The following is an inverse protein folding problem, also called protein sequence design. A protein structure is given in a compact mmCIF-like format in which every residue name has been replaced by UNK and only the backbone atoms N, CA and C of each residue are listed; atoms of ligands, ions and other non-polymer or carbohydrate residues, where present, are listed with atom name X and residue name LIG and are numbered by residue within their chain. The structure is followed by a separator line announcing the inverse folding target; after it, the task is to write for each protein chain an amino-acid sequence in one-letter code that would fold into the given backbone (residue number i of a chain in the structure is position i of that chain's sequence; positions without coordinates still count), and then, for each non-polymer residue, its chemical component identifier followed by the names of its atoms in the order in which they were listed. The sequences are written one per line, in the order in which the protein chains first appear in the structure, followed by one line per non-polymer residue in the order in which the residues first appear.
data_IF_688255167557
#
_entry.id   IF_688255167557
#
_cell.length_a   1.000
_cell.length_b   1.000
_cell.length_c   1.000
_cell.angle_alpha   90.00
_cell.angle_beta   90.00
_cell.angle_gamma   90.00
#
_symmetry.space_group_name_H-M   'P 1'
#
loop_
_entity.id
_entity.type
_entity.pdbx_description
1 polymer ?
#
# COMPACT_ATOMS: atom_id res chain seq x y z
N UNK A 1 9.54 8.95 -11.95
CA UNK A 1 9.81 7.17 -12.25
C UNK A 1 10.66 6.82 -11.61
N UNK A 2 10.36 5.99 -10.67
CA UNK A 2 11.71 5.29 -10.19
C UNK A 2 11.93 4.32 -11.19
N UNK A 3 13.12 3.60 -11.79
CA UNK A 3 12.92 2.50 -12.14
C UNK A 3 13.76 1.52 -11.21
N UNK A 4 13.72 0.71 -10.75
CA UNK A 4 14.43 -0.90 -10.39
C UNK A 4 14.74 -1.86 -10.70
N UNK A 5 15.75 -2.62 -11.08
CA UNK A 5 16.12 -3.47 -11.61
C UNK A 5 16.36 -4.49 -10.33
N UNK A 6 15.27 -5.17 -10.76
CA UNK A 6 15.25 -6.67 -9.63
C UNK A 6 15.27 -8.02 -10.85
N UNK A 7 16.14 -8.45 -10.88
CA UNK A 7 16.73 -9.60 -11.85
C UNK A 7 15.90 -9.17 -12.97
N UNK A 8 16.01 -8.62 -14.29
CA UNK A 8 15.81 -9.21 -15.41
C UNK A 8 14.96 -8.71 -15.84
N UNK A 9 13.79 -8.22 -15.13
CA UNK A 9 12.40 -7.29 -15.70
C UNK A 9 12.27 -6.18 -14.21
N UNK A 10 12.36 -4.69 -15.51
CA UNK A 10 12.03 -3.74 -14.99
C UNK A 10 11.00 -3.20 -14.58
N UNK A 11 10.69 -3.28 -13.05
CA UNK A 11 9.48 -2.98 -12.53
C UNK A 11 9.46 -1.05 -12.61
N UNK A 12 8.16 -0.63 -13.34
CA UNK A 12 8.00 1.03 -12.99
C UNK A 12 7.29 0.94 -11.78
N UNK A 13 7.35 1.97 -10.94
CA UNK A 13 6.75 2.46 -10.08
C UNK A 13 5.82 4.13 -10.59
N UNK A 14 4.72 4.05 -10.59
CA UNK A 14 4.02 5.29 -11.08
C UNK A 14 2.95 5.60 -10.29
N UNK A 15 2.56 6.94 -10.09
CA UNK A 15 1.10 7.25 -9.37
C UNK A 15 -0.05 6.73 -10.28
N UNK A 16 -1.24 5.94 -9.89
CA UNK A 16 -2.49 5.04 -10.42
C UNK A 16 -3.04 6.28 -11.34
N UNK A 17 -4.24 6.00 -12.56
CA UNK A 17 -4.70 6.80 -13.20
C UNK A 17 -5.73 6.38 -13.64
N UNK A 18 -6.81 7.26 -13.82
CA UNK A 18 -8.51 6.69 -14.09
C UNK A 18 -8.55 5.46 -15.25
N UNK A 19 -7.19 5.56 -16.35
CA UNK A 19 -7.07 4.24 -17.49
C UNK A 19 -6.93 2.94 -16.35
N UNK A 20 -6.21 2.89 -15.62
CA UNK A 20 -5.70 1.90 -14.61
C UNK A 20 -6.69 0.92 -13.63
N UNK A 21 -8.53 1.73 -13.77
CA UNK A 21 -9.03 1.28 -12.64
C UNK A 21 -9.57 -0.50 -13.36
N UNK A 22 -9.82 -1.04 -14.56
CA UNK A 22 -10.17 -2.31 -14.92
C UNK A 22 -9.15 -3.20 -14.53
N UNK A 23 -7.50 -3.10 -14.71
CA UNK A 23 -6.25 -3.72 -14.62
C UNK A 23 -6.46 -3.33 -13.10
N UNK A 24 -6.89 -2.68 -12.09
CA UNK A 24 -6.44 -2.26 -10.54
C UNK A 24 -7.77 -3.59 -10.41
N UNK A 25 -9.19 -3.79 -10.84
CA UNK A 25 -9.80 -4.58 -9.96
C UNK A 25 -10.17 -5.72 -10.30
N UNK A 26 -9.30 -6.19 -11.50
CA UNK A 26 -8.72 -7.61 -11.89
C UNK A 26 -7.75 -7.99 -11.14
N UNK A 27 -6.80 -7.19 -10.78
CA UNK A 27 -5.75 -7.63 -9.53
C UNK A 27 -6.45 -7.60 -8.35
N UNK A 28 -7.15 -6.63 -7.63
CA UNK A 28 -7.41 -7.06 -7.19
C UNK A 28 -7.79 -8.06 -6.44
N UNK A 29 -8.83 -9.07 -7.60
CA UNK A 29 -9.41 -10.04 -7.30
C UNK A 29 -8.32 -11.08 -7.58
N UNK A 30 -7.63 -10.82 -8.16
CA UNK A 30 -6.33 -12.07 -8.13
C UNK A 30 -5.71 -12.30 -7.23
N UNK A 31 -5.72 -11.41 -6.38
CA UNK A 31 -4.75 -11.24 -5.04
C UNK A 31 -5.42 -11.48 -3.92
N UNK A 32 -6.74 -11.25 -3.92
CA UNK A 32 -7.92 -11.23 -2.27
C UNK A 32 -8.97 -12.36 -2.72
N UNK A 33 -9.24 -12.97 -3.91
CA UNK A 33 -10.14 -13.67 -4.14
C UNK A 33 -9.92 -15.17 -3.40
N UNK A 34 -10.01 -15.22 -2.26
CA UNK A 34 -10.11 -16.33 -1.25
C UNK A 34 -11.03 -15.90 -0.34
N UNK A 35 -11.12 -17.21 0.40
CA UNK A 35 -12.37 -17.16 1.31
C UNK A 35 -11.41 -16.42 2.52
N UNK A 36 -10.78 -16.06 2.48
CA UNK A 36 -9.88 -15.23 3.91
C UNK A 36 -10.20 -14.18 3.78
N UNK A 37 -10.21 -13.13 1.92
CA UNK A 37 -10.33 -11.89 1.98
C UNK A 37 -11.73 -11.38 1.64
N UNK A 38 -12.58 -12.86 1.53
CA UNK A 38 -14.24 -12.35 0.77
C UNK A 38 -14.53 -11.25 1.91
N UNK A 39 -15.10 -10.25 0.98
CA UNK A 39 -16.27 -9.63 1.48
C UNK A 39 -14.58 -8.13 2.07
N UNK A 40 -13.80 -8.13 1.54
CA UNK A 40 -12.59 -6.97 1.74
C UNK A 40 -12.06 -6.87 1.11
N UNK A 41 -12.60 -7.19 -0.29
CA UNK A 41 -12.27 -6.43 -1.68
C UNK A 41 -12.62 -4.76 -2.30
N UNK A 42 -11.42 -4.11 -2.64
CA UNK A 42 -11.87 -3.00 -2.88
C UNK A 42 -12.71 -2.95 -4.11
N UNK A 43 -14.12 -2.03 -4.21
CA UNK A 43 -14.80 -2.33 -5.22
C UNK A 43 -14.41 -1.42 -6.19
N UNK A 44 -14.86 -1.62 -7.65
CA UNK A 44 -15.02 -0.80 -8.50
C UNK A 44 -15.35 0.41 -8.49
N UNK A 45 -16.32 1.17 -7.99
CA UNK A 45 -16.72 2.26 -7.42
C UNK A 45 -15.57 3.13 -6.69
N UNK A 46 -15.74 2.13 -5.38
CA UNK A 46 -14.21 2.60 -4.75
C UNK A 46 -12.90 3.16 -5.71
N UNK A 47 -12.49 1.97 -6.14
CA UNK A 47 -11.34 2.44 -6.97
C UNK A 47 -11.19 3.73 -7.87
N UNK A 48 -12.65 3.30 -8.66
CA UNK A 48 -12.63 4.75 -9.21
C UNK A 48 -12.69 6.26 -8.36
N UNK A 49 -13.43 6.24 -7.47
CA UNK A 49 -13.43 7.25 -6.20
C UNK A 49 -12.19 7.92 -5.99
N UNK A 50 -11.47 6.50 -5.59
CA UNK A 50 -10.00 6.78 -4.71
C UNK A 50 -8.76 7.58 -5.99
N UNK A 51 -9.14 6.89 -6.80
CA UNK A 51 -7.95 7.60 -8.22
C UNK A 51 -8.36 8.59 -8.50
N UNK A 52 -9.15 9.15 -8.69
CA UNK A 52 -9.82 10.50 -8.68
C UNK A 52 -9.53 11.67 -7.18
N UNK A 53 -9.55 10.75 -6.41
CA UNK A 53 -9.89 11.58 -5.04
C UNK A 53 -8.04 12.55 -4.95
N UNK A 54 -7.92 13.98 -3.90
CA UNK A 54 -6.92 14.44 -3.74
C UNK A 54 -6.11 14.01 -2.27
N UNK A 55 -7.52 13.27 -1.12
CA UNK A 55 -7.39 12.97 0.17
C UNK A 55 -6.45 11.36 -0.55
N UNK A 56 -6.56 10.62 -1.67
CA UNK A 56 -5.99 9.63 -1.97
C UNK A 56 -4.83 9.57 -2.79
N UNK A 57 -3.39 8.19 -2.62
CA UNK A 57 -2.85 8.03 -3.44
C UNK A 57 -2.71 6.60 -3.99
N UNK A 58 -3.05 5.94 -4.89
CA UNK A 58 -2.32 4.80 -5.75
C UNK A 58 -1.43 4.75 -5.89
N UNK A 59 -0.15 4.14 -6.10
CA UNK A 59 0.64 3.78 -6.22
C UNK A 59 0.93 2.31 -7.27
N UNK A 60 1.15 2.51 -8.53
CA UNK A 60 1.36 1.29 -8.58
C UNK A 60 2.51 0.93 -9.59
N UNK A 61 2.61 -0.38 -9.44
CA UNK A 61 3.82 -1.59 -10.01
C UNK A 61 3.51 -2.08 -11.42
N UNK A 62 4.15 -1.31 -12.30
CA UNK A 62 3.97 -2.55 -13.60
C UNK A 62 5.11 -3.29 -14.52
N UNK A 63 4.85 -4.21 -15.39
CA UNK A 63 5.77 -4.99 -15.99
C UNK A 63 4.94 -5.10 -17.28
N UNK A 64 6.41 -4.59 -18.25
CA UNK A 64 5.93 -4.71 -19.90
C UNK A 64 4.22 -3.95 -20.09
N UNK A 65 4.16 -2.81 -19.27
CA UNK A 65 2.67 -2.18 -19.22
C UNK A 65 1.09 -2.99 -18.69
N UNK A 66 1.71 -3.92 -17.91
CA UNK A 66 0.69 -4.79 -17.11
C UNK A 66 1.19 -4.83 -15.61
N UNK A 67 0.27 -4.35 -14.77
CA UNK A 67 0.04 -4.14 -13.37
C UNK A 67 0.36 -5.31 -12.54
N UNK A 68 1.30 -5.27 -12.08
CA UNK A 68 1.82 -6.51 -11.37
C UNK A 68 1.43 -6.12 -9.06
N UNK A 69 1.25 -5.13 -9.05
CA UNK A 69 1.14 -4.60 -7.73
C UNK A 69 0.53 -3.15 -7.12
N UNK A 70 0.27 -3.06 -6.28
CA UNK A 70 -0.12 -1.69 -6.41
C UNK A 70 -0.72 -1.16 -4.40
N UNK A 71 -0.27 0.08 -3.91
CA UNK A 71 -0.38 0.15 -2.95
C UNK A 71 -1.27 1.65 -3.00
N UNK A 72 -2.30 1.52 -1.90
CA UNK A 72 -3.36 2.51 -1.78
C UNK A 72 -3.23 3.32 -0.28
N UNK A 73 -3.32 4.74 -0.30
CA UNK A 73 -2.42 5.14 0.58
C UNK A 73 -3.90 6.52 1.00
N UNK A 74 -4.30 6.73 2.22
CA UNK A 74 -5.03 7.75 2.65
C UNK A 74 -4.65 8.82 3.50
N UNK A 75 -5.12 9.79 2.73
CA UNK A 75 -4.78 10.80 4.15
C UNK A 75 -6.06 11.74 4.16
N UNK A 76 -5.85 12.01 5.56
CA UNK A 76 -6.96 13.36 6.54
C UNK A 76 -5.89 14.26 6.73
N UNK A 77 -7.08 15.55 6.64
CA UNK A 77 -6.37 16.43 6.75
C UNK A 77 -5.70 16.33 8.16
N UNK A 78 -6.54 16.00 9.33
CA UNK A 78 -6.20 16.21 10.96
C UNK A 78 -5.57 15.34 11.24
N UNK A 79 -4.82 14.36 10.41
CA UNK A 79 -3.79 13.42 10.63
C UNK A 79 -2.55 13.77 10.57
N UNK A 80 -1.45 13.35 11.39
CA UNK A 80 -0.10 13.97 10.83
C UNK A 80 0.39 12.64 9.93
N UNK A 81 -0.55 11.28 10.01
CA UNK A 81 0.04 10.33 9.77
C UNK A 81 -0.75 10.10 8.56
N UNK A 82 0.26 9.63 7.66
CA UNK A 82 -0.04 8.41 6.38
C UNK A 82 -1.13 7.32 6.64
N UNK A 83 -2.26 6.91 5.71
CA UNK A 83 -2.60 5.42 6.30
C UNK A 83 -2.69 4.59 5.34
N UNK A 84 -1.46 3.50 5.34
CA UNK A 84 -1.45 2.86 3.89
C UNK A 84 -2.60 1.84 4.63
N UNK A 85 -3.94 2.04 3.15
CA UNK A 85 -5.05 1.29 3.37
C UNK A 85 -4.95 -0.10 3.07
N UNK A 86 -4.24 -0.21 1.98
CA UNK A 86 -3.89 -1.73 1.01
C UNK A 86 -2.95 -1.78 0.72
N UNK A 87 -2.13 -2.90 0.62
CA UNK A 87 -1.18 -3.49 -1.10
C UNK A 87 -1.07 -4.81 -1.21
N UNK A 88 -1.32 -5.02 -2.29
CA UNK A 88 -1.21 -5.96 -3.10
C UNK A 88 -0.13 -6.13 -4.06
N UNK A 89 0.30 -7.62 -4.31
CA UNK A 89 0.96 -7.80 -4.86
C UNK A 89 0.50 -9.20 -5.71
N UNK A 90 0.76 -9.37 -7.31
CA UNK A 90 0.17 -10.61 -7.92
C UNK A 90 1.24 -11.46 -7.35
N UNK A 91 0.78 -13.06 -7.49
CA UNK A 91 1.46 -13.88 -7.19
C UNK A 91 2.56 -14.17 -7.79
N UNK A 92 2.87 -13.80 -9.11
CA UNK A 92 3.90 -13.91 -10.03
C UNK A 92 5.35 -13.20 -10.01
N UNK A 93 5.23 -11.91 -8.62
CA UNK A 93 5.59 -10.88 -8.86
C UNK A 93 6.13 -11.09 -7.64
N UNK A 94 6.14 -11.71 -6.27
CA UNK A 94 5.87 -11.73 -4.83
C UNK A 94 7.55 -12.44 -4.74
N UNK A 95 7.88 -12.18 -3.51
CA UNK A 95 9.50 -12.40 -3.44
C UNK A 95 10.32 -11.89 -4.51
N UNK A 96 10.12 -10.41 -5.13
CA UNK A 96 11.09 -9.84 -5.81
C UNK A 96 11.56 -8.57 -5.56
N UNK A 97 10.98 -7.94 -4.29
CA UNK A 97 11.33 -6.64 -3.95
C UNK A 97 10.20 -5.59 -4.31
N UNK A 98 9.33 -5.90 -4.60
CA UNK A 98 8.21 -4.78 -5.01
C UNK A 98 7.64 -4.82 -4.35
N UNK A 99 6.67 -5.37 -3.01
CA UNK A 99 6.50 -4.58 -1.86
C UNK A 99 7.40 -3.58 -1.18
N UNK A 100 8.53 -3.95 -0.68
CA UNK A 100 9.21 -2.98 -0.44
C UNK A 100 9.27 -1.67 -1.13
N UNK A 101 9.63 -1.49 -2.28
CA UNK A 101 10.19 -0.76 -3.25
C UNK A 101 8.56 0.14 -3.14
N UNK A 102 7.08 -0.64 -3.37
CA UNK A 102 6.26 0.77 -3.11
C UNK A 102 6.40 0.92 -1.47
N UNK A 103 6.44 0.50 -0.51
CA UNK A 103 6.33 0.93 0.64
C UNK A 103 7.33 2.35 0.74
N UNK A 104 8.26 1.95 0.17
CA UNK A 104 9.36 3.20 0.24
C UNK A 104 8.88 4.43 -0.79
N UNK A 105 8.15 3.95 -1.57
CA UNK A 105 7.50 5.15 -2.59
C UNK A 105 6.54 5.89 -1.67
N UNK A 106 5.38 5.01 -1.46
CA UNK A 106 4.23 5.75 -0.59
C UNK A 106 4.82 6.52 0.72
N UNK A 107 6.24 6.11 1.57
CA UNK A 107 6.70 6.91 2.39
C UNK A 107 7.06 8.63 1.98
N UNK A 108 7.76 8.43 0.81
CA UNK A 108 8.51 9.36 0.24
C UNK A 108 7.15 10.21 -0.47
N UNK A 109 5.95 9.82 -0.54
CA UNK A 109 4.63 10.40 -0.83
C UNK A 109 4.48 10.91 0.05
N UNK A 110 4.29 10.32 1.29
CA UNK A 110 3.62 10.62 2.70
C UNK A 110 4.54 12.15 3.14
N UNK A 111 5.77 12.14 2.94
CA UNK A 111 6.43 13.12 3.31
C UNK A 111 6.56 14.14 2.84
N UNK A 112 5.92 14.01 1.57
CA UNK A 112 5.90 15.07 0.00
C UNK A 112 4.65 15.77 0.74
N UNK A 113 3.50 15.18 1.23
CA UNK A 113 2.69 15.72 1.78
C UNK A 113 2.72 16.45 2.78
N UNK A 114 3.62 16.60 3.43
CA UNK A 114 4.19 16.92 5.05
C UNK A 114 3.66 16.26 5.95
N UNK A 115 3.62 15.06 5.93
CA UNK A 115 3.24 13.43 7.18
C UNK A 115 4.60 13.21 7.60
N UNK A 116 4.42 13.11 8.94
CA UNK A 116 5.18 13.01 9.87
C UNK A 116 5.11 11.06 10.52
N UNK A 117 4.52 10.52 9.20
CA UNK A 117 4.58 9.09 10.13
C UNK A 117 3.69 8.60 9.05
N UNK A 118 4.00 7.01 8.96
CA UNK A 118 2.39 6.22 8.36
C UNK A 118 2.06 5.20 9.38
N UNK A 119 0.91 5.32 9.05
CA UNK A 119 0.04 3.77 9.89
C UNK A 119 -0.49 2.64 8.85
N UNK A 120 -0.41 2.04 9.58
CA UNK A 120 -1.37 1.05 8.82
C UNK A 120 -1.60 -0.57 9.94
N UNK A 121 -3.14 -1.28 9.62
CA UNK A 121 -3.21 -1.77 10.03
C UNK A 121 -2.98 -3.32 9.62
N UNK A 122 -2.92 -4.56 10.01
CA UNK A 122 -2.49 -6.08 9.64
C UNK A 122 -3.10 -6.85 10.28
N UNK A 123 -3.39 -8.45 9.52
CA UNK A 123 -4.33 -9.03 10.05
C UNK A 123 -3.07 -10.00 11.28
N UNK A 124 -3.84 -10.27 12.45
CA UNK A 124 -3.08 -10.90 13.73
C UNK A 124 -2.97 -12.00 13.17
N UNK A 125 -3.23 -12.94 11.84
CA UNK A 125 -2.99 -14.37 11.92
C UNK A 125 -1.78 -14.19 10.76
N UNK A 126 -1.42 -13.03 10.05
CA UNK A 126 -0.75 -12.80 8.80
C UNK A 126 0.89 -12.64 9.44
N UNK A 127 1.66 -13.50 10.01
CA UNK A 127 2.68 -13.53 10.29
C UNK A 127 3.72 -12.84 9.16
N UNK A 128 3.46 -13.44 7.83
CA UNK A 128 4.25 -12.69 6.59
C UNK A 128 4.42 -11.53 6.82
N UNK A 129 3.07 -10.78 6.65
CA UNK A 129 3.08 -9.25 6.47
C UNK A 129 3.23 -8.92 7.86
N UNK A 130 3.88 -9.31 8.87
CA UNK A 130 3.66 -9.13 10.41
C UNK A 130 5.24 -8.65 10.49
N UNK A 131 5.94 -9.69 9.89
CA UNK A 131 7.69 -9.75 10.24
C UNK A 131 7.60 -8.48 8.66
N UNK A 132 7.14 -8.50 7.40
CA UNK A 132 7.71 -7.72 6.57
C UNK A 132 7.70 -6.12 7.30
N UNK A 133 6.56 -5.59 8.02
CA UNK A 133 6.80 -4.36 8.83
C UNK A 133 7.30 -4.40 9.79
N UNK A 134 7.87 -5.00 10.66
CA UNK A 134 8.43 -5.19 11.73
C UNK A 134 10.36 -4.44 11.05
N UNK A 135 10.22 -5.74 9.77
CA UNK A 135 11.75 -5.68 9.06
C UNK A 135 12.10 -4.33 8.14
N UNK A 136 10.59 -3.69 8.18
CA UNK A 136 10.44 -2.49 7.55
C UNK A 136 10.61 -1.25 8.29
N UNK A 137 10.38 -1.50 9.43
CA UNK A 137 11.03 -0.13 10.73
C UNK A 137 9.36 -0.07 11.39
N UNK A 138 8.54 -0.46 11.18
CA UNK A 138 7.52 -0.36 11.67
C UNK A 138 7.48 -0.97 13.04
N UNK A 139 6.81 -0.06 14.07
CA UNK A 139 6.68 -0.49 15.58
C UNK A 139 4.58 -0.98 15.67
N UNK A 140 4.18 -2.11 16.20
CA UNK A 140 3.11 -2.40 16.58
C UNK A 140 2.94 -1.03 18.04
N UNK A 141 1.92 -0.08 17.78
CA UNK A 141 1.00 0.56 17.96
C UNK A 141 -0.31 0.46 18.86
N UNK A 142 -0.84 -0.35 18.43
CA UNK A 142 -2.09 -1.03 18.79
C UNK A 142 -2.98 -2.31 18.39
N UNK A 143 -3.63 -2.20 18.93
CA UNK A 143 -4.95 -3.90 18.44
C UNK A 143 -6.49 -3.42 18.72
N UNK A 144 -6.92 -4.17 17.78
CA UNK A 144 -7.94 -4.01 17.17
C UNK A 144 -8.65 -5.26 17.37
N UNK A 145 -9.30 -5.54 18.23
CA UNK A 145 -10.18 -7.07 18.21
C UNK A 145 -11.20 -7.38 17.53
N UNK A 146 -11.40 -8.20 17.08
CA UNK A 146 -12.39 -8.26 15.90
C UNK A 146 -12.84 -7.84 14.94
N UNK A 147 -11.62 -6.94 14.33
CA UNK A 147 -11.56 -5.78 13.35
C UNK A 147 -11.94 -6.44 11.92
N UNK A 148 -11.66 -7.18 11.78
CA UNK A 148 -12.22 -8.36 10.29
C UNK A 148 -13.12 -8.80 10.46
N UNK A 149 -14.05 -9.32 9.21
CA UNK A 149 -15.21 -10.17 9.13
C UNK A 149 -15.33 -11.21 9.98
N UNK A 150 -14.72 -11.96 9.52
CA UNK A 150 -14.16 -13.13 10.01
C UNK A 150 -13.81 -13.13 11.66
N UNK A 151 -13.54 -11.93 12.30
CA UNK A 151 -13.06 -11.86 13.57
C UNK A 151 -12.04 -12.13 13.81
N UNK A 152 -10.96 -12.09 13.25
CA UNK A 152 -9.51 -12.33 13.43
C UNK A 152 -9.48 -10.37 14.00
N UNK A 153 -8.23 -10.28 14.81
CA UNK A 153 -8.09 -9.22 15.32
C UNK A 153 -7.05 -8.72 13.98
N UNK A 154 -7.05 -6.98 14.37
CA UNK A 154 -6.14 -6.36 13.70
C UNK A 154 -4.89 -5.80 14.32
N UNK A 155 -3.90 -5.63 14.15
CA UNK A 155 -2.62 -5.19 14.77
C UNK A 155 -2.45 -3.71 13.39
N UNK A 156 -1.98 -2.57 14.96
CA UNK A 156 -1.61 -1.56 14.54
C UNK A 156 -0.22 -1.27 14.53
N UNK A 157 0.09 -0.70 13.38
CA UNK A 157 1.61 -0.90 12.76
C UNK A 157 2.23 1.29 12.66
N UNK A 158 2.86 1.71 13.01
CA UNK A 158 3.33 2.71 12.78
C UNK A 158 4.86 3.16 12.53
N UNK A 159 5.08 3.72 12.09
CA UNK A 159 6.43 4.31 11.36
C UNK A 159 6.84 5.73 11.16
N UNK A 160 7.57 6.42 11.83
CA UNK A 160 7.77 7.67 12.23
C UNK A 160 8.50 7.98 10.86
N UNK A 161 8.59 9.21 9.75
CA UNK A 161 8.93 9.43 8.95
C UNK A 161 10.07 10.83 8.93
N UNK A 162 11.08 10.76 8.32
CA UNK A 162 12.04 11.63 8.69
C UNK A 162 11.47 12.62 7.72
N UNK A 163 11.63 14.16 8.32
CA UNK A 163 10.91 15.43 7.04
C UNK A 163 11.89 15.40 6.63
N UNK A 164 11.45 15.52 4.79
CA UNK A 164 12.91 15.97 3.47
C UNK A 164 13.49 17.32 4.23
N UNK A 165 14.73 17.76 4.18
CA UNK A 165 15.47 18.66 4.48
C UNK A 165 14.76 19.62 3.74
N UNK A 166 14.80 20.86 4.41
CA UNK A 166 14.23 22.02 3.82
C UNK A 166 15.10 22.27 3.26
N UNK A 167 14.68 22.66 1.57
CA UNK A 167 15.68 23.07 1.17
C UNK A 167 15.81 24.82 1.31
N UNK A 168 17.12 24.82 1.46
CA UNK A 168 17.75 26.45 2.45
C UNK A 168 17.63 27.01 0.40
N UNK A 169 16.78 27.82 1.10
CA UNK A 169 16.58 29.12 -0.38
C UNK A 169 18.00 30.10 -0.10
#
# INVERSE_FOLDING_TARGET
MTRLQAGHATVTLRRGRGSDLDALVALEREIFDSARFAGHLISRPSFRRLLASPSATVIVAAHGGQLSAYMLMLYRSNSKFARMYSIGVAPHARRRGVARTLLGAAEKDAVSRGRSGMRLEVRADDRGAIAFYETSGYRRSGHHPGYYRDRVDALRFEKALAKAPERRS
#
